data_IF_666152852892
#
_entry.id   IF_666152852892
#
_cell.length_a   1.000
_cell.length_b   1.000
_cell.length_c   1.000
_cell.angle_alpha   90.00
_cell.angle_beta   90.00
_cell.angle_gamma   90.00
#
_symmetry.space_group_name_H-M   'P 1'
#
loop_
_entity.id
_entity.type
_entity.pdbx_description
1 polymer ?
#
# COMPACT_ATOMS: atom_id res chain seq x y z
N UNK A 1 -1.61 22.11 -12.89
CA UNK A 1 -2.06 20.39 -13.19
C UNK A 1 -2.35 20.50 -14.59
N UNK A 2 -2.28 19.55 -16.20
CA UNK A 2 -2.29 19.69 -16.76
C UNK A 2 -4.23 19.29 -16.79
N UNK A 3 -4.35 18.64 -15.94
CA UNK A 3 -5.74 17.50 -15.82
C UNK A 3 -6.46 18.97 -14.77
N UNK A 4 -7.80 18.24 -14.15
CA UNK A 4 -8.83 18.93 -13.69
C UNK A 4 -8.97 18.47 -12.47
N UNK A 5 -8.25 19.76 -11.44
CA UNK A 5 -8.04 19.70 -10.03
C UNK A 5 -9.24 19.21 -9.34
N UNK A 6 -10.37 19.97 -9.55
CA UNK A 6 -11.85 19.59 -9.20
C UNK A 6 -12.07 17.87 -9.22
N UNK A 7 -11.90 17.56 -10.06
CA UNK A 7 -11.87 16.32 -10.48
C UNK A 7 -11.21 15.31 -9.44
N UNK A 8 -10.27 15.51 -9.41
CA UNK A 8 -9.28 15.24 -8.57
C UNK A 8 -9.93 14.79 -6.87
N UNK A 9 -10.09 15.79 -6.36
CA UNK A 9 -10.95 16.22 -5.11
C UNK A 9 -12.19 15.33 -4.83
N UNK A 10 -13.15 15.92 -6.17
CA UNK A 10 -14.37 14.67 -6.56
C UNK A 10 -13.91 13.06 -6.32
N UNK A 11 -12.83 12.59 -6.96
CA UNK A 11 -12.44 10.95 -6.29
C UNK A 11 -12.26 10.97 -5.61
N UNK A 12 -11.21 11.86 -5.05
CA UNK A 12 -10.67 11.44 -3.75
C UNK A 12 -12.14 11.54 -2.71
N UNK A 13 -12.73 12.23 -2.60
CA UNK A 13 -14.11 12.13 -1.59
C UNK A 13 -14.46 10.91 -1.76
N UNK A 14 -15.33 10.52 -3.42
CA UNK A 14 -16.01 9.55 -3.47
C UNK A 14 -15.38 8.18 -3.12
N UNK A 15 -13.74 7.84 -3.13
CA UNK A 15 -13.38 6.73 -2.96
C UNK A 15 -13.39 6.90 -1.36
N UNK A 16 -13.17 7.58 -0.58
CA UNK A 16 -13.10 7.92 0.69
C UNK A 16 -14.66 7.49 1.34
N UNK A 17 -15.68 8.05 0.58
CA UNK A 17 -17.13 7.43 1.21
C UNK A 17 -17.51 6.32 1.02
N UNK A 18 -16.53 5.32 -0.30
CA UNK A 18 -16.98 4.18 -0.57
C UNK A 18 -15.83 3.35 0.09
N UNK A 19 -14.72 3.59 0.78
CA UNK A 19 -14.07 3.06 1.99
C UNK A 19 -14.56 2.69 3.18
N UNK A 20 -15.36 3.71 3.88
CA UNK A 20 -16.37 4.18 4.54
C UNK A 20 -17.64 2.87 4.87
N UNK A 21 -18.71 3.23 3.39
CA UNK A 21 -19.15 2.19 3.49
C UNK A 21 -18.78 0.86 3.22
N UNK A 22 -17.88 0.49 3.25
CA UNK A 22 -17.20 -0.64 2.85
C UNK A 22 -16.69 -1.14 4.83
N UNK A 23 -16.74 -0.43 5.62
CA UNK A 23 -16.54 -0.44 6.64
C UNK A 23 -15.02 -0.99 6.66
N UNK A 24 -14.07 0.15 6.23
CA UNK A 24 -13.12 0.36 5.93
C UNK A 24 -11.85 0.76 7.18
N UNK A 25 -11.57 1.20 7.83
CA UNK A 25 -10.71 1.91 8.55
C UNK A 25 -9.68 2.62 7.74
N UNK A 26 -8.80 4.02 7.75
CA UNK A 26 -8.24 4.73 6.36
C UNK A 26 -8.32 6.13 7.54
N UNK A 27 -7.07 6.50 7.50
CA UNK A 27 -6.34 7.78 7.66
C UNK A 27 -5.85 8.39 6.33
N UNK A 28 -7.04 9.17 5.88
CA UNK A 28 -6.46 10.46 4.65
C UNK A 28 -5.81 11.89 5.18
N UNK A 29 -5.08 12.90 4.50
CA UNK A 29 -4.60 13.77 4.86
C UNK A 29 -5.18 14.94 4.30
N UNK A 30 -6.47 14.95 4.65
CA UNK A 30 -7.58 16.27 4.71
C UNK A 30 -6.97 17.39 5.40
N UNK A 31 -6.27 17.26 6.55
CA UNK A 31 -5.75 17.99 7.77
C UNK A 31 -4.28 18.40 7.13
N UNK A 32 -3.41 17.72 6.11
CA UNK A 32 -2.46 18.03 5.48
C UNK A 32 -2.26 19.60 4.50
N UNK A 33 -3.28 19.31 3.63
CA UNK A 33 -3.78 20.36 2.51
C UNK A 33 -5.55 20.38 2.44
N UNK A 34 -5.68 21.47 1.83
CA UNK A 34 -7.27 21.66 1.68
C UNK A 34 -7.70 20.70 0.63
N UNK A 35 -7.23 20.45 -0.19
CA UNK A 35 -7.85 19.31 -1.29
C UNK A 35 -7.52 18.10 -0.40
N UNK A 36 -6.80 17.56 0.01
CA UNK A 36 -6.44 16.35 0.76
C UNK A 36 -5.57 15.47 -0.37
N UNK A 37 -4.73 16.07 -1.22
CA UNK A 37 -4.15 15.79 -2.23
C UNK A 37 -2.63 15.33 -2.00
N UNK A 38 -1.90 14.20 -2.40
CA UNK A 38 -0.73 14.42 -2.86
C UNK A 38 -0.17 14.75 -4.02
N UNK A 39 0.46 15.72 -3.91
CA UNK A 39 1.06 16.23 -5.08
C UNK A 39 2.74 17.03 -4.95
N UNK A 40 3.26 17.42 -3.62
CA UNK A 40 4.14 18.50 -3.14
C UNK A 40 5.08 17.49 -2.50
N UNK A 41 5.79 17.60 -2.73
CA UNK A 41 7.26 17.09 -1.80
C UNK A 41 7.63 17.76 -0.84
N UNK A 42 7.05 18.65 -0.54
CA UNK A 42 7.08 19.13 1.22
C UNK A 42 6.22 18.51 1.94
N UNK A 43 5.35 17.53 1.58
CA UNK A 43 4.51 16.96 2.81
C UNK A 43 4.47 15.70 2.87
N UNK A 44 5.59 14.77 2.07
CA UNK A 44 5.75 13.57 2.18
C UNK A 44 5.93 13.65 3.20
N UNK A 45 7.36 14.80 3.91
CA UNK A 45 7.61 14.09 5.69
C UNK A 45 6.33 13.96 6.80
N UNK A 46 5.61 15.05 6.55
CA UNK A 46 4.10 15.51 7.21
C UNK A 46 3.19 14.56 7.37
N UNK A 47 3.31 13.53 6.07
CA UNK A 47 2.05 12.66 5.86
C UNK A 47 2.67 11.13 6.35
N UNK A 48 4.03 11.31 6.62
CA UNK A 48 4.53 9.86 6.76
C UNK A 48 4.66 10.05 8.15
N UNK A 49 5.07 10.98 9.38
CA UNK A 49 4.97 11.17 10.54
C UNK A 49 3.39 10.91 11.05
N UNK A 50 2.30 11.62 10.28
CA UNK A 50 1.01 11.08 10.46
C UNK A 50 0.90 9.79 10.46
N UNK A 51 1.23 8.91 9.59
CA UNK A 51 0.69 7.93 9.50
C UNK A 51 1.29 6.99 10.31
N UNK A 52 2.76 7.06 10.65
CA UNK A 52 3.58 6.29 11.90
C UNK A 52 3.09 6.77 12.53
N UNK A 53 2.31 7.70 13.48
CA UNK A 53 1.86 8.12 14.94
C UNK A 53 0.50 7.48 14.76
N UNK A 54 -0.38 7.33 13.61
CA UNK A 54 -1.49 6.89 13.03
C UNK A 54 -1.45 5.51 13.30
N UNK A 55 -0.38 4.90 13.21
CA UNK A 55 -0.22 2.88 13.30
C UNK A 55 -0.74 2.38 11.89
N UNK A 56 -0.95 2.77 10.58
CA UNK A 56 -1.40 2.84 9.58
C UNK A 56 -0.79 1.41 8.94
N UNK A 57 -1.02 0.48 8.20
CA UNK A 57 -0.40 -1.23 7.99
C UNK A 57 -0.57 -0.98 6.88
N UNK A 58 -0.61 -0.28 5.77
CA UNK A 58 -0.43 -0.33 4.53
C UNK A 58 -0.72 1.42 3.65
N UNK A 59 -0.11 1.15 2.41
CA UNK A 59 -0.72 2.31 2.04
C UNK A 59 -1.15 2.44 0.44
N UNK A 60 -2.47 3.27 0.58
CA UNK A 60 -3.06 3.22 -0.60
C UNK A 60 -3.24 4.19 -1.65
N UNK A 61 -2.53 4.07 -2.81
CA UNK A 61 -2.19 4.82 -3.69
C UNK A 61 -3.00 5.36 -4.73
N UNK A 62 -3.90 6.29 -4.06
CA UNK A 62 -5.52 6.52 -4.78
C UNK A 62 -5.08 7.20 -6.29
N UNK A 63 -4.71 7.29 -7.80
CA UNK A 63 -4.73 8.43 -8.84
C UNK A 63 -6.11 8.27 -8.67
N UNK A 64 -6.37 9.38 -8.38
CA UNK A 64 -7.64 10.67 -8.70
C UNK A 64 -7.61 11.71 -9.59
N UNK A 65 -6.62 11.11 -10.55
CA UNK A 65 -6.53 12.20 -11.77
C UNK A 65 -4.92 11.32 -12.33
N UNK A 66 -3.97 12.45 -13.02
CA UNK A 66 -3.35 11.34 -13.53
C UNK A 66 -2.00 11.27 -12.44
N UNK A 67 -1.90 12.03 -11.23
CA UNK A 67 -1.00 12.19 -9.96
C UNK A 67 0.31 12.71 -10.13
N UNK A 68 0.98 12.73 -9.26
CA UNK A 68 2.30 13.15 -9.19
C UNK A 68 3.28 11.58 -8.61
N UNK A 69 4.05 11.18 -9.95
CA UNK A 69 4.50 10.14 -9.50
C UNK A 69 5.69 9.93 -8.60
N UNK A 70 7.05 10.67 -8.81
CA UNK A 70 8.04 10.90 -7.96
C UNK A 70 7.14 10.99 -6.44
N UNK A 71 6.47 12.24 -6.23
CA UNK A 71 6.05 12.25 -4.41
C UNK A 71 5.44 10.85 -3.59
N UNK A 72 4.75 10.31 -4.91
CA UNK A 72 4.08 9.03 -4.38
C UNK A 72 4.81 8.09 -4.14
N UNK A 73 6.02 7.83 -5.16
CA UNK A 73 6.79 6.73 -4.59
C UNK A 73 8.52 7.14 -3.55
N UNK A 74 7.92 8.70 -3.38
CA UNK A 74 9.07 9.31 -2.05
C UNK A 74 8.69 8.72 -1.06
N UNK A 75 6.92 8.95 -0.38
CA UNK A 75 6.34 8.78 0.55
C UNK A 75 6.43 7.05 0.61
N UNK A 76 5.92 6.08 -0.42
CA UNK A 76 6.36 4.87 -0.22
C UNK A 76 6.98 4.19 -0.20
N UNK A 77 8.40 4.91 0.10
CA UNK A 77 9.76 4.66 0.11
C UNK A 77 10.00 5.37 1.72
N UNK A 78 9.32 5.82 2.21
CA UNK A 78 10.05 6.34 3.81
C UNK A 78 8.98 5.44 4.49
N UNK A 79 7.97 5.20 4.07
CA UNK A 79 6.92 4.57 4.77
C UNK A 79 7.29 3.12 5.16
N UNK A 80 8.43 2.36 3.53
CA UNK A 80 8.14 0.92 3.45
C UNK A 80 6.93 -0.04 4.10
N UNK A 81 5.91 0.34 3.97
CA UNK A 81 4.32 -0.45 4.06
C UNK A 81 4.00 -1.06 2.76
N UNK A 82 3.38 -2.20 2.82
CA UNK A 82 2.78 -2.94 1.45
C UNK A 82 2.06 -1.50 0.57
N UNK A 83 2.10 -1.52 -0.17
CA UNK A 83 1.59 -0.25 -1.29
C UNK A 83 0.64 -1.03 -2.36
N UNK A 84 -1.09 -0.84 -1.94
CA UNK A 84 -2.00 -0.68 -3.24
C UNK A 84 -1.77 0.54 -4.10
N UNK A 85 -1.50 0.17 -5.66
CA UNK A 85 -1.92 0.86 -6.64
C UNK A 85 -2.79 1.04 -7.29
N UNK A 86 -4.02 1.87 -7.61
CA UNK A 86 -4.57 2.05 -8.15
C UNK A 86 -5.69 2.89 -8.54
N UNK A 87 -6.63 3.14 -9.60
CA UNK A 87 -7.13 4.73 -9.84
C UNK A 87 -8.59 4.43 -10.40
N UNK A 88 -9.17 5.16 -10.22
CA UNK A 88 -10.94 5.40 -10.75
C UNK A 88 -10.69 5.23 -12.26
N UNK A 89 -12.02 4.06 -13.02
CA UNK A 89 -11.74 4.85 -14.20
C UNK A 89 -12.24 5.94 -14.75
N UNK A 90 -11.41 5.72 -15.84
CA UNK A 90 -11.48 7.52 -16.77
C UNK A 90 -12.92 7.42 -17.45
N UNK A 91 -13.45 8.93 -17.12
CA UNK A 91 -14.87 9.36 -18.42
C UNK A 91 -13.83 8.83 -19.84
N UNK A 92 -15.67 9.01 -20.51
CA UNK A 92 -15.10 9.20 -22.06
C UNK A 92 -14.62 11.17 -22.30
N UNK A 93 -13.85 10.72 -23.07
CA UNK A 93 -13.31 12.50 -23.32
C UNK A 93 -15.03 13.68 -23.93
N UNK A 94 -14.87 14.67 -23.26
CA UNK A 94 -15.67 16.07 -23.00
C UNK A 94 -15.91 16.42 -24.95
N UNK A 95 -17.16 16.39 -25.69
CA UNK A 95 -17.51 16.74 -26.64
C UNK A 95 -16.07 17.85 -27.37
N UNK A 96 -15.49 18.42 -26.86
CA UNK A 96 -14.65 19.28 -27.53
C UNK A 96 -13.00 18.31 -27.31
N UNK A 97 -13.31 17.02 -27.19
CA UNK A 97 -12.21 16.35 -26.99
C UNK A 97 -11.10 16.26 -25.37
N UNK A 98 -11.70 16.99 -24.88
CA UNK A 98 -10.64 17.22 -23.24
C UNK A 98 -10.72 16.42 -23.00
N UNK A 99 -10.43 15.58 -21.97
CA UNK A 99 -9.76 14.76 -20.96
C UNK A 99 -9.61 15.53 -19.57
N UNK A 100 -10.41 15.26 -18.86
CA UNK A 100 -10.58 15.57 -17.50
C UNK A 100 -9.49 15.15 -16.52
N UNK A 101 -9.43 13.65 -16.65
CA UNK A 101 -8.54 12.91 -15.84
C UNK A 101 -7.75 12.09 -17.44
N UNK A 102 -6.70 11.46 -16.40
CA UNK A 102 -5.70 10.78 -17.13
C UNK A 102 -5.49 9.26 -16.63
N UNK A 103 -5.98 9.05 -15.51
CA UNK A 103 -5.57 8.26 -14.27
C UNK A 103 -4.65 7.08 -14.78
N UNK A 104 -5.45 5.89 -15.91
CA UNK A 104 -4.51 5.33 -16.35
C UNK A 104 -3.30 5.22 -16.75
N UNK A 105 -2.81 6.28 -17.55
CA UNK A 105 -1.23 6.66 -17.65
C UNK A 105 -0.59 7.11 -16.18
N UNK A 106 -1.03 7.72 -15.21
CA UNK A 106 -0.50 8.15 -14.24
C UNK A 106 -0.25 6.88 -13.75
N UNK A 107 -1.51 5.63 -13.53
CA UNK A 107 -0.72 4.67 -12.72
C UNK A 107 0.22 3.63 -13.52
N UNK A 108 0.60 4.09 -14.67
CA UNK A 108 1.59 3.18 -15.59
C UNK A 108 2.93 4.12 -15.07
N UNK A 109 3.02 5.43 -15.34
CA UNK A 109 3.78 6.18 -14.67
C UNK A 109 4.42 6.19 -13.48
N UNK A 110 3.44 5.82 -12.54
CA UNK A 110 3.73 5.53 -10.76
C UNK A 110 4.29 4.87 -10.55
N UNK A 111 3.91 3.50 -11.44
CA UNK A 111 4.60 1.99 -11.41
C UNK A 111 5.68 2.07 -11.69
N UNK A 112 6.34 2.45 -12.63
CA UNK A 112 7.44 2.58 -13.43
C UNK A 112 8.39 2.97 -12.24
N UNK A 113 8.32 4.37 -11.69
CA UNK A 113 9.03 4.96 -10.30
C UNK A 113 8.95 3.97 -9.25
N UNK A 114 8.09 3.47 -8.51
CA UNK A 114 7.87 2.53 -7.73
C UNK A 114 8.90 1.44 -7.92
N UNK A 115 8.79 0.97 -9.10
CA UNK A 115 10.11 0.03 -9.03
C UNK A 115 11.23 0.55 -9.44
N UNK A 116 11.58 1.83 -10.19
CA UNK A 116 12.46 2.42 -9.81
C UNK A 116 13.18 2.66 -8.52
N UNK A 117 12.38 3.35 -7.72
CA UNK A 117 12.50 3.19 -6.41
C UNK A 117 13.38 1.92 -5.12
N UNK A 118 12.51 0.51 -6.35
CA UNK A 118 12.69 -0.58 -4.98
C UNK A 118 11.46 -0.42 -4.11
N UNK A 119 10.25 -0.38 -4.35
CA UNK A 119 9.41 -0.43 -3.58
C UNK A 119 8.26 -1.49 -4.14
N UNK A 120 7.93 -2.51 -3.57
CA UNK A 120 6.99 -3.59 -4.09
C UNK A 120 5.50 -3.15 -4.35
N UNK A 121 4.63 -3.03 -4.78
CA UNK A 121 3.28 -2.64 -5.19
C UNK A 121 2.54 -3.82 -5.36
N UNK A 122 1.18 -3.66 -5.02
CA UNK A 122 0.07 -4.43 -5.16
C UNK A 122 -0.64 -3.30 -6.63
N UNK A 123 -0.65 -3.75 -7.60
CA UNK A 123 -1.70 -3.03 -8.95
C UNK A 123 -3.17 -3.95 -8.88
N UNK A 124 -4.36 -2.96 -8.61
CA UNK A 124 -4.98 -3.00 -8.83
C UNK A 124 -5.94 -2.37 -10.06
N UNK A 125 -6.52 -3.31 -11.14
CA UNK A 125 -6.86 -3.08 -12.44
C UNK A 125 -7.50 -1.69 -12.61
N UNK A 126 -7.58 -0.84 -12.60
CA UNK A 126 -8.75 0.69 -13.28
C UNK A 126 -9.93 0.36 -13.44
N UNK A 127 -10.42 0.39 -12.38
CA UNK A 127 -12.08 0.16 -12.41
C UNK A 127 -13.05 1.33 -11.92
N UNK A 128 -14.30 1.17 -12.04
CA UNK A 128 -15.35 2.21 -10.85
C UNK A 128 -15.19 1.70 -9.43
N UNK A 129 -15.48 2.62 -8.69
CA UNK A 129 -15.78 1.91 -7.34
C UNK A 129 -16.56 1.39 -6.99
N UNK A 130 -17.68 1.25 -8.15
CA UNK A 130 -18.99 0.39 -7.57
C UNK A 130 -18.71 -1.35 -7.79
N UNK A 131 -17.71 -0.98 -9.26
CA UNK A 131 -17.32 -2.69 -9.35
C UNK A 131 -16.96 -3.78 -8.13
N UNK A 132 -17.10 -4.76 -8.87
CA UNK A 132 -16.92 -6.01 -7.48
C UNK A 132 -15.52 -5.84 -7.29
N UNK A 133 -14.93 -5.42 -8.35
CA UNK A 133 -13.30 -6.24 -7.93
C UNK A 133 -12.54 -4.90 -7.22
N UNK A 134 -13.44 -3.24 -7.10
CA UNK A 134 -12.54 -2.27 -6.23
C UNK A 134 -12.78 -3.35 -4.78
N UNK A 135 -13.89 -3.81 -5.05
CA UNK A 135 -14.14 -4.28 -2.92
C UNK A 135 -12.80 -5.24 -3.06
N UNK A 136 -12.98 -5.99 -3.47
CA UNK A 136 -12.28 -7.44 -3.69
C UNK A 136 -11.06 -6.81 -3.30
N UNK A 137 -10.91 -5.94 -4.47
CA UNK A 137 -8.90 -5.99 -4.39
C UNK A 137 -8.31 -5.15 -3.35
N UNK A 138 -9.34 -4.18 -2.45
CA UNK A 138 -9.05 -3.52 -0.93
C UNK A 138 -9.09 -4.92 -0.30
N UNK A 139 -9.99 -5.50 -0.02
CA UNK A 139 -10.11 -6.12 0.73
C UNK A 139 -8.70 -7.76 0.93
N UNK A 140 -8.07 -7.69 -0.67
CA UNK A 140 -7.41 -8.84 -0.88
C UNK A 140 -5.92 -8.01 -0.46
N UNK A 141 -5.67 -6.59 -0.52
CA UNK A 141 -4.68 -6.02 -0.10
C UNK A 141 -4.91 -5.59 1.37
N UNK A 142 -5.95 -5.34 2.35
CA UNK A 142 -5.67 -5.61 3.40
C UNK A 142 -5.36 -6.92 3.80
N UNK A 143 -6.24 -8.05 3.71
CA UNK A 143 -5.13 -9.47 3.89
C UNK A 143 -3.56 -9.37 3.89
N UNK A 144 -3.06 -8.64 2.68
CA UNK A 144 -1.76 -8.69 2.40
C UNK A 144 -1.30 -7.84 3.57
N UNK A 145 -1.58 -6.55 4.11
CA UNK A 145 -1.01 -6.10 5.05
C UNK A 145 -1.14 -6.35 6.54
N UNK A 146 -2.36 -7.50 6.56
CA UNK A 146 -2.05 -7.90 7.75
C UNK A 146 -1.11 -9.10 7.77
N UNK A 147 -0.90 -9.76 6.93
CA UNK A 147 -0.04 -11.06 6.34
C UNK A 147 1.38 -10.38 7.21
N UNK A 148 1.68 -9.54 6.41
CA UNK A 148 3.00 -8.84 6.05
C UNK A 148 3.28 -7.98 7.80
N UNK A 149 2.30 -7.86 8.35
CA UNK A 149 2.46 -7.20 10.09
C UNK A 149 2.83 -8.09 10.77
N UNK A 150 1.78 -9.47 10.50
CA UNK A 150 2.03 -10.54 11.95
C UNK A 150 3.38 -11.41 11.11
N UNK A 151 3.46 -11.43 9.79
CA UNK A 151 4.96 -12.05 9.76
C UNK A 151 6.43 -11.60 10.31
N UNK A 152 6.27 -10.07 10.17
CA UNK A 152 7.49 -9.13 10.41
C UNK A 152 7.58 -9.62 12.56
N UNK A 153 6.87 -10.41 13.25
CA UNK A 153 6.46 -10.58 14.87
C UNK A 153 6.52 -11.96 14.75
N UNK A 154 6.84 -12.70 13.99
CA UNK A 154 6.50 -14.37 14.06
C UNK A 154 7.55 -14.89 15.53
N UNK A 155 7.15 -15.42 16.45
CA UNK A 155 8.41 -16.66 17.04
C UNK A 155 7.69 -17.91 16.99
N UNK A 156 8.80 -18.52 16.27
CA UNK A 156 8.95 -20.02 16.26
C UNK A 156 9.34 -20.63 17.25
N UNK A 157 8.32 -21.66 17.56
CA UNK A 157 8.68 -22.82 19.15
C UNK A 157 9.20 -23.91 17.84
N UNK A 158 10.54 -24.27 18.39
CA UNK A 158 11.41 -25.40 17.92
C UNK A 158 11.51 -26.16 18.73
N UNK A 159 10.31 -27.46 19.14
CA UNK A 159 10.52 -28.30 19.79
C UNK A 159 11.97 -29.63 19.79
N UNK A 160 12.77 -29.28 20.51
CA UNK A 160 14.07 -30.38 20.69
C UNK A 160 14.62 -29.83 19.13
N UNK A 161 16.23 -30.50 18.87
CA UNK A 161 16.86 -30.90 17.38
C UNK A 161 16.04 -31.68 16.46
N UNK A 162 16.34 -30.97 15.24
CA UNK A 162 15.99 -31.87 14.30
C UNK A 162 16.74 -33.27 14.36
N UNK A 163 16.73 -34.63 13.87
CA UNK A 163 17.23 -35.66 13.23
C UNK A 163 18.35 -35.01 12.17
N UNK A 164 19.49 -36.30 12.63
CA UNK A 164 20.79 -35.28 12.29
C UNK A 164 20.93 -35.60 10.65
N UNK A 165 20.20 -36.48 9.91
CA UNK A 165 19.94 -36.73 8.33
C UNK A 165 18.73 -35.80 7.73
N UNK A 166 17.88 -35.32 8.61
CA UNK A 166 16.77 -34.57 8.11
C UNK A 166 17.36 -32.77 7.51
N UNK A 167 18.51 -33.43 6.17
CA UNK A 167 18.62 -31.63 5.96
C UNK A 167 17.51 -30.75 5.27
N UNK A 168 16.38 -31.31 5.17
CA UNK A 168 15.63 -30.53 4.47
C UNK A 168 14.85 -29.33 5.73
N UNK A 169 15.01 -30.07 6.72
CA UNK A 169 14.41 -29.24 7.93
C UNK A 169 15.33 -28.13 8.45
N UNK A 170 16.62 -27.79 7.73
CA UNK A 170 17.49 -26.67 7.97
C UNK A 170 17.10 -25.38 7.75
N UNK A 171 17.03 -24.41 8.86
CA UNK A 171 16.93 -22.98 8.49
C UNK A 171 18.22 -22.42 8.43
N UNK A 172 18.50 -21.17 8.44
CA UNK A 172 19.42 -19.90 8.85
C UNK A 172 18.51 -19.26 9.57
N UNK A 173 18.57 -19.30 10.99
CA UNK A 173 18.28 -18.64 12.17
C UNK A 173 18.70 -16.67 11.88
N UNK A 174 19.96 -16.84 11.72
CA UNK A 174 20.30 -15.51 11.36
C UNK A 174 19.76 -14.66 10.25
N UNK A 175 19.18 -15.23 9.32
CA UNK A 175 18.63 -14.79 8.15
C UNK A 175 17.17 -14.77 9.01
N UNK A 176 16.59 -15.52 9.39
CA UNK A 176 15.31 -15.32 9.66
C UNK A 176 14.98 -13.78 10.48
N UNK A 177 16.26 -14.06 11.78
CA UNK A 177 16.27 -12.38 12.81
C UNK A 177 16.65 -11.18 11.64
N UNK A 178 17.56 -11.50 11.22
CA UNK A 178 17.90 -10.18 10.21
C UNK A 178 16.85 -9.38 9.55
N UNK A 179 16.44 -10.36 8.22
CA UNK A 179 15.62 -9.59 7.44
C UNK A 179 14.50 -9.62 7.75
N UNK A 180 13.75 -10.75 8.92
CA UNK A 180 12.12 -10.57 8.79
C UNK A 180 12.05 -10.93 10.25
N UNK A 181 12.77 -10.52 11.32
CA UNK A 181 12.91 -10.10 12.04
C UNK A 181 11.84 -11.05 13.40
N UNK A 182 12.25 -12.55 12.48
CA UNK A 182 11.69 -14.06 13.05
C UNK A 182 12.61 -14.30 14.30
N UNK A 183 11.97 -15.09 15.36
CA UNK A 183 12.51 -15.35 16.41
C UNK A 183 12.93 -16.79 16.45
N UNK A 184 13.28 -18.05 16.20
CA UNK A 184 13.69 -19.21 16.49
C UNK A 184 13.94 -18.93 17.79
N UNK A 185 12.70 -20.24 19.35
CA UNK A 185 12.94 -20.23 20.25
C UNK A 185 12.73 -21.20 20.68
N UNK A 186 14.15 -22.25 20.63
CA UNK A 186 14.19 -23.68 20.84
C UNK A 186 14.33 -24.17 22.31
N UNK A 187 13.21 -25.38 22.81
CA UNK A 187 13.11 -25.75 23.83
C UNK A 187 13.30 -27.01 24.12
N UNK A 188 14.11 -27.72 24.78
CA UNK A 188 14.71 -28.96 24.63
C UNK A 188 13.65 -30.06 25.32
N UNK A 189 13.34 -31.11 24.81
CA UNK A 189 12.17 -32.55 25.38
C UNK A 189 12.31 -32.59 26.64
N UNK A 190 13.20 -32.21 27.38
CA UNK A 190 13.32 -32.18 28.87
C UNK A 190 12.80 -30.71 29.81
N UNK A 191 11.94 -29.89 29.04
CA UNK A 191 11.30 -29.25 29.76
C UNK A 191 9.76 -29.05 29.66
N UNK A 192 9.49 -29.86 28.45
CA UNK A 192 8.27 -30.54 28.21
C UNK A 192 7.35 -31.05 28.72
#
# INVERSE_FOLDING_TARGET
SIFSAPDAVKYRRLTADRLTELGIDFVDITDINEEGLLYDDQDVEKIAEKFEKEGVDGLMLAHCNFGTEYVCARLAKRLGLPVLLWGPLDERPEPNGERLRDTQCGLFATGKVLRRFRVSFTYLTNCRLSDPVFERGVRDFLAVCNVVKTFKNIRILQISTRPFDFWTTMCNEGELLERFNIELAPVPLSEL
#
